data_IF_295394373485
#
_entry.id   IF_295394373485
#
_cell.length_a   1.000
_cell.length_b   1.000
_cell.length_c   1.000
_cell.angle_alpha   90.00
_cell.angle_beta   90.00
_cell.angle_gamma   90.00
#
_symmetry.space_group_name_H-M   'P 1'
#
loop_
_entity.id
_entity.type
_entity.pdbx_description
1 polymer ?
#
# COMPACT_ATOMS: atom_id res chain seq x y z
N UNK A 1 3.01 -18.01 8.91
CA UNK A 1 3.68 -17.55 7.65
C UNK A 1 2.95 -16.35 6.78
N UNK A 2 3.73 -15.39 6.19
CA UNK A 2 3.31 -14.03 5.81
C UNK A 2 2.97 -13.86 4.47
N UNK A 3 1.36 -13.21 4.26
CA UNK A 3 0.73 -12.91 2.55
C UNK A 3 1.35 -11.38 2.28
N UNK A 4 1.58 -11.47 1.05
CA UNK A 4 2.09 -10.57 0.47
C UNK A 4 0.81 -10.15 -0.57
N UNK A 5 0.02 -8.49 0.21
CA UNK A 5 -0.98 -7.55 -0.15
C UNK A 5 -1.01 -6.61 -0.85
N UNK A 6 0.48 -6.37 -0.90
CA UNK A 6 1.05 -5.48 -2.63
C UNK A 6 2.49 -5.41 -2.86
N UNK A 7 3.00 -4.53 -3.68
CA UNK A 7 4.07 -3.99 -3.68
C UNK A 7 4.30 -2.55 -4.00
N UNK A 8 5.20 -2.10 -3.32
CA UNK A 8 5.51 -0.37 -3.33
C UNK A 8 6.39 -0.18 -4.91
N UNK A 9 5.61 0.70 -6.24
CA UNK A 9 6.35 0.67 -6.96
C UNK A 9 7.17 2.25 -7.20
N UNK A 10 7.53 2.87 -7.87
CA UNK A 10 8.39 4.13 -8.17
C UNK A 10 7.78 5.17 -7.56
N UNK A 11 8.60 6.06 -6.96
CA UNK A 11 8.50 7.22 -6.45
C UNK A 11 7.49 7.87 -6.96
N UNK A 12 6.49 8.84 -6.46
CA UNK A 12 5.05 9.57 -6.77
C UNK A 12 5.56 10.42 -6.42
N UNK A 13 5.52 12.00 -7.25
CA UNK A 13 5.24 13.33 -6.45
C UNK A 13 6.40 13.86 -5.58
N UNK A 14 6.44 14.45 -4.37
CA UNK A 14 7.30 15.67 -4.29
C UNK A 14 7.44 15.47 -2.77
N UNK A 15 6.48 14.64 -2.15
CA UNK A 15 6.31 14.96 -0.47
C UNK A 15 6.32 13.16 0.13
N UNK A 16 6.96 12.31 -1.07
CA UNK A 16 6.94 10.87 -0.65
C UNK A 16 6.19 9.44 -0.87
N UNK A 17 5.35 10.41 -1.84
CA UNK A 17 4.38 9.58 -2.54
C UNK A 17 4.44 8.78 -3.22
N UNK A 18 4.47 7.08 -3.37
CA UNK A 18 4.46 6.25 -4.07
C UNK A 18 2.98 5.24 -4.64
N UNK A 19 3.06 4.81 -5.48
CA UNK A 19 2.54 3.59 -6.44
C UNK A 19 2.27 2.49 -5.81
N UNK A 20 0.99 1.85 -5.41
CA UNK A 20 0.99 0.75 -4.99
C UNK A 20 0.84 -0.58 -6.04
N UNK A 21 0.79 -1.55 -6.23
CA UNK A 21 0.34 -2.73 -6.86
C UNK A 21 -0.34 -3.17 -5.94
N UNK A 22 -1.72 -3.35 -6.07
CA UNK A 22 -2.82 -4.19 -5.06
C UNK A 22 -2.77 -5.89 -5.25
N UNK A 23 -2.61 -6.73 -4.41
CA UNK A 23 -2.54 -8.08 -4.65
C UNK A 23 -3.60 -8.61 -3.55
N UNK A 24 -4.95 -7.94 -2.98
CA UNK A 24 -5.61 -8.48 -2.10
C UNK A 24 -6.71 -7.91 -2.69
N UNK A 25 -8.24 -8.75 -2.22
CA UNK A 25 -9.65 -8.41 -2.13
C UNK A 25 -9.79 -7.69 -1.23
N UNK A 26 -9.01 -7.56 -0.64
CA UNK A 26 -10.13 -6.43 0.63
C UNK A 26 -9.20 -5.22 0.85
N UNK A 27 -8.78 -4.26 -0.44
CA UNK A 27 -7.39 -3.08 -0.61
C UNK A 27 -7.98 -2.18 0.79
N UNK A 28 -9.12 -1.64 1.00
CA UNK A 28 -9.82 -0.84 1.57
C UNK A 28 -9.68 -0.46 3.39
N UNK A 29 -9.51 -2.13 3.74
CA UNK A 29 -9.02 -2.52 5.13
C UNK A 29 -7.78 -2.72 5.01
N UNK A 30 -7.43 -3.35 4.11
CA UNK A 30 -5.79 -3.47 4.11
C UNK A 30 -4.64 -2.00 3.95
N UNK A 31 -5.06 -1.11 3.09
CA UNK A 31 -4.19 0.46 3.16
C UNK A 31 -5.20 1.24 3.31
N UNK A 32 -5.49 0.88 4.27
CA UNK A 32 -6.29 1.95 5.17
C UNK A 32 -5.76 3.88 5.57
N UNK A 33 -6.20 5.02 5.08
CA UNK A 33 -5.10 5.99 5.69
C UNK A 33 -5.07 6.44 6.86
N UNK A 34 -4.38 6.55 7.63
CA UNK A 34 -4.35 7.22 8.92
C UNK A 34 -4.20 5.88 10.34
N UNK A 35 -4.00 4.99 10.14
CA UNK A 35 -3.94 3.99 10.85
C UNK A 35 -2.58 3.83 11.31
N UNK A 36 -1.85 3.90 12.36
CA UNK A 36 -0.65 4.28 12.92
C UNK A 36 -0.83 3.42 14.21
N UNK A 37 0.72 2.55 13.81
CA UNK A 37 0.53 1.31 15.07
C UNK A 37 1.41 2.51 16.08
#
# INVERSE_FOLDING_TARGET
MLLVVGRIGRAHGVRGEVTVEVRTDSPNERFKVGEFL
#
